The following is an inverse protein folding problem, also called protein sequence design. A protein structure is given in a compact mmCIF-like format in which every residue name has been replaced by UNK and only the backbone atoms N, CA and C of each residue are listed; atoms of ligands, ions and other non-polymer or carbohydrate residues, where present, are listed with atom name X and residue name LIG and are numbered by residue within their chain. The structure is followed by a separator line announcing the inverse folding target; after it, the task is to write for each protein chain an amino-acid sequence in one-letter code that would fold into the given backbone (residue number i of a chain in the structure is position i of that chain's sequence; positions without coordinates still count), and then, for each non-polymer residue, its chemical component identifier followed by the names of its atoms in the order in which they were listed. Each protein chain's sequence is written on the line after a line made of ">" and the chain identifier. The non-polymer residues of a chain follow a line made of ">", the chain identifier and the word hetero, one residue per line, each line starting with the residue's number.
data_IF_366082363372
#
_entry.id   IF_366082363372
#
_cell.length_a   1.000
_cell.length_b   1.000
_cell.length_c   1.000
_cell.angle_alpha   90.00
_cell.angle_beta   90.00
_cell.angle_gamma   90.00
#
_symmetry.space_group_name_H-M   'P 1'
#
loop_
_entity.id
_entity.type
_entity.pdbx_description
1 polymer ?
#
# COMPACT_ATOMS: atom_id res chain seq x y z
N UNK A 1 13.82 -24.79 14.17
CA UNK A 1 13.03 -24.13 14.55
C UNK A 1 11.91 -25.23 14.42
N UNK A 2 10.73 -24.36 15.71
CA UNK A 2 9.58 -25.14 15.48
C UNK A 2 8.41 -24.62 13.96
N UNK A 3 7.38 -25.67 13.93
CA UNK A 3 6.50 -26.06 12.56
C UNK A 3 5.80 -24.68 12.82
N UNK A 4 5.59 -23.89 13.75
CA UNK A 4 4.62 -22.33 13.70
C UNK A 4 5.77 -21.72 13.38
N UNK A 5 7.02 -21.54 13.95
CA UNK A 5 7.98 -20.17 13.26
C UNK A 5 7.93 -20.34 11.90
N UNK A 6 8.14 -20.84 10.97
CA UNK A 6 8.50 -21.68 9.51
C UNK A 6 7.06 -21.06 8.99
N UNK A 7 6.10 -21.29 9.33
CA UNK A 7 4.78 -20.98 9.22
C UNK A 7 4.66 -19.30 9.01
N UNK A 8 5.22 -18.77 10.31
CA UNK A 8 4.97 -17.15 10.36
C UNK A 8 5.77 -16.78 9.62
N UNK A 9 7.41 -16.97 9.44
CA UNK A 9 8.20 -16.41 8.56
C UNK A 9 7.89 -16.94 6.98
N UNK A 10 7.12 -17.68 6.68
CA UNK A 10 6.90 -17.41 5.19
C UNK A 10 5.70 -16.64 4.90
N UNK A 11 4.95 -16.38 6.09
CA UNK A 11 3.50 -15.53 6.23
C UNK A 11 3.74 -14.08 5.74
N UNK A 12 4.71 -13.84 6.86
CA UNK A 12 5.60 -12.66 6.56
C UNK A 12 6.34 -12.33 5.24
N UNK A 13 6.83 -13.22 4.66
CA UNK A 13 7.63 -13.36 2.98
C UNK A 13 6.73 -12.78 2.48
N UNK A 14 5.53 -13.67 2.30
CA UNK A 14 4.02 -13.28 1.30
C UNK A 14 3.77 -12.10 1.49
N UNK A 15 3.27 -11.48 2.93
CA UNK A 15 3.16 -10.05 3.03
C UNK A 15 4.19 -8.88 2.60
N UNK A 16 5.33 -8.83 2.86
CA UNK A 16 6.37 -8.16 1.73
C UNK A 16 6.38 -8.37 0.19
N UNK A 17 5.65 -9.79 -0.24
CA UNK A 17 5.91 -9.50 -1.68
C UNK A 17 4.79 -8.78 -2.00
N UNK A 18 3.69 -9.18 -1.12
CA UNK A 18 2.19 -8.49 -1.82
C UNK A 18 2.38 -6.97 -1.35
N UNK A 19 2.95 -6.29 -0.76
CA UNK A 19 3.47 -4.50 -0.35
C UNK A 19 4.36 -4.56 -1.30
N UNK A 20 5.57 -4.84 -2.41
CA UNK A 20 5.82 -4.31 -3.28
C UNK A 20 5.26 -4.80 -4.86
N UNK A 21 4.23 -5.65 -4.49
CA UNK A 21 3.39 -5.65 -5.75
C UNK A 21 2.30 -4.64 -6.07
N UNK A 22 1.92 -4.44 -4.77
CA UNK A 22 1.16 -2.97 -4.39
C UNK A 22 1.97 -1.81 -4.84
N UNK A 23 3.11 -1.58 -4.13
CA UNK A 23 3.95 -0.07 -4.87
C UNK A 23 4.18 -0.46 -6.45
N UNK A 24 4.55 -1.36 -7.15
CA UNK A 24 4.96 -1.75 -8.07
C UNK A 24 3.84 -1.34 -9.48
N UNK A 25 1.97 -1.65 -8.61
CA UNK A 25 1.10 -1.40 -9.53
C UNK A 25 0.78 0.27 -9.51
N UNK A 26 1.15 0.93 -7.83
CA UNK A 26 0.69 2.08 -8.05
C UNK A 26 1.62 2.85 -8.42
N UNK A 27 3.02 2.41 -8.57
CA UNK A 27 3.93 3.51 -9.02
C UNK A 27 3.69 3.76 -10.86
N UNK A 28 3.13 2.37 -11.82
CA UNK A 28 2.56 2.50 -12.57
C UNK A 28 1.40 3.32 -12.76
N UNK A 29 0.71 3.37 -12.16
CA UNK A 29 -0.73 4.22 -11.98
C UNK A 29 -0.15 5.83 -11.52
N UNK A 30 0.19 6.03 -10.22
CA UNK A 30 0.96 7.29 -9.77
C UNK A 30 0.69 8.50 -10.77
N UNK A 31 0.60 8.38 -11.65
CA UNK A 31 0.19 10.07 -12.46
C UNK A 31 -1.35 10.71 -12.25
N UNK A 32 -1.26 11.92 -11.71
CA UNK A 32 -2.06 12.22 -11.70
C UNK A 32 -3.30 12.45 -13.12
N UNK A 33 -3.99 12.04 -12.62
CA UNK A 33 -5.39 11.74 -13.91
C UNK A 33 -5.92 13.15 -13.91
N UNK A 34 -6.49 13.50 -12.56
CA UNK A 34 -6.94 14.93 -12.78
C UNK A 34 -6.82 15.37 -11.48
N UNK A 35 -6.81 16.52 -10.69
CA UNK A 35 -6.94 17.33 -9.65
C UNK A 35 -8.46 17.91 -9.54
N UNK A 36 -9.07 17.45 -8.54
CA UNK A 36 -10.52 18.13 -8.25
C UNK A 36 -11.06 19.09 -7.57
N UNK A 37 -11.35 19.90 -8.01
CA UNK A 37 -11.69 21.19 -6.92
C UNK A 37 -11.32 21.79 -5.05
N UNK A 38 -11.66 20.05 -4.81
CA UNK A 38 -11.33 20.71 -3.18
C UNK A 38 -9.80 19.82 -3.11
N UNK A 39 -9.20 20.06 -4.10
CA UNK A 39 -7.49 19.64 -3.87
C UNK A 39 -6.95 18.13 -4.01
N UNK A 40 -8.27 17.11 -4.13
CA UNK A 40 -8.09 15.83 -4.32
C UNK A 40 -7.29 15.46 -5.61
N UNK A 41 -6.51 14.74 -5.69
CA UNK A 41 -5.93 13.89 -6.61
C UNK A 41 -6.44 12.33 -6.83
N UNK A 42 -6.82 12.55 -8.13
CA UNK A 42 -7.31 11.38 -8.91
C UNK A 42 -6.70 10.84 -9.48
N UNK A 43 -6.17 9.30 -9.13
CA UNK A 43 -5.68 8.23 -9.73
C UNK A 43 -6.10 7.32 -9.96
N UNK A 44 -6.50 7.41 -11.40
CA UNK A 44 -7.16 6.09 -12.35
C UNK A 44 -5.83 4.88 -12.71
N UNK A 45 -6.57 4.03 -12.00
CA UNK A 45 -6.19 2.88 -12.38
C UNK A 45 -7.19 1.74 -12.54
N UNK A 46 -6.74 0.71 -14.21
CA UNK A 46 -7.40 0.41 -14.60
C UNK A 46 -7.72 -1.15 -14.47
N UNK A 47 -8.40 -1.91 -14.67
CA UNK A 47 -8.46 -3.41 -14.53
C UNK A 47 -7.13 -3.91 -15.33
N UNK A 48 -7.08 -5.30 -14.81
CA UNK A 48 -7.44 -5.44 -13.21
C UNK A 48 -6.74 -5.08 -12.28
N UNK A 49 -5.65 -4.37 -12.03
CA UNK A 49 -4.64 -3.76 -11.19
C UNK A 49 -5.33 -3.30 -9.71
N UNK A 50 -6.82 -2.49 -10.04
CA UNK A 50 -7.43 -1.98 -9.70
C UNK A 50 -8.22 -3.19 -8.42
N UNK A 51 -8.68 -4.32 -8.88
CA UNK A 51 -9.19 -5.23 -8.44
C UNK A 51 -8.52 -5.96 -7.18
N UNK A 52 -6.67 -6.00 -7.32
CA UNK A 52 -5.52 -6.06 -6.92
C UNK A 52 -5.86 -5.01 -5.83
N UNK A 53 -5.79 -4.16 -5.65
CA UNK A 53 -5.58 -2.79 -4.92
C UNK A 53 -6.55 -2.70 -3.56
N UNK A 54 -7.64 -2.97 -4.67
CA UNK A 54 -9.04 -3.20 -3.87
C UNK A 54 -9.16 -4.36 -2.46
N UNK A 55 -8.46 -5.33 -3.11
CA UNK A 55 -8.57 -6.63 -2.20
C UNK A 55 -7.47 -6.03 -0.72
N UNK A 56 -6.29 -5.59 -1.75
CA UNK A 56 -5.31 -5.62 -0.65
C UNK A 56 -5.60 -4.50 0.73
N UNK A 57 -6.12 -3.23 0.21
CA UNK A 57 -6.56 -2.71 0.90
C UNK A 57 -7.60 -2.63 2.39
N UNK A 58 -8.79 -4.01 1.47
CA UNK A 58 -9.80 -4.29 2.11
C UNK A 58 -9.27 -5.28 3.28
N UNK A 59 -8.38 -6.13 2.77
CA UNK A 59 -7.63 -7.30 3.92
C UNK A 59 -6.63 -6.36 5.08
N UNK A 60 -5.98 -4.89 4.60
CA UNK A 60 -5.19 -4.19 5.23
C UNK A 60 -5.99 -3.42 6.55
N UNK A 61 -7.25 -3.00 5.76
CA UNK A 61 -8.44 -2.23 7.10
C UNK A 61 -8.42 -3.70 7.98
N UNK A 62 -8.34 -4.92 7.82
CA UNK A 62 -8.66 -5.80 8.98
C UNK A 62 -7.44 -5.52 10.08
N UNK A 63 -5.74 -6.04 9.39
CA UNK A 63 -5.06 -5.76 10.13
C UNK A 63 -4.68 -4.25 10.78
N UNK A 64 -4.98 -3.38 10.60
CA UNK A 64 -4.80 -2.08 10.63
C UNK A 64 -5.49 -1.25 11.40
N UNK A 65 -7.03 -1.89 11.44
CA UNK A 65 -7.62 -1.78 12.69
C UNK A 65 -7.58 -1.66 13.96
N UNK A 66 -7.23 -0.44 14.80
CA UNK A 66 -6.91 -0.38 15.50
C UNK A 66 -8.15 0.26 16.77
N UNK A 67 -8.24 -0.29 18.10
CA UNK A 67 -10.02 -0.41 18.64
C UNK A 67 -10.27 1.33 18.73
N UNK A 68 -11.64 1.27 18.20
CA UNK A 68 -12.13 2.04 18.30
C UNK A 68 -11.91 3.44 16.65
N UNK A 69 -10.76 3.16 15.72
CA UNK A 69 -10.74 3.64 14.62
C UNK A 69 -11.98 3.44 13.63
N UNK A 70 -12.28 4.23 12.98
CA UNK A 70 -13.58 4.03 11.62
C UNK A 70 -13.24 3.31 10.74
N UNK A 71 -13.79 2.77 9.89
CA UNK A 71 -13.13 1.32 8.95
C UNK A 71 -12.44 2.56 7.71
N UNK A 72 -12.89 4.01 7.28
CA UNK A 72 -12.16 4.71 6.69
C UNK A 72 -10.81 5.51 6.98
N UNK A 73 -10.97 4.92 8.30
CA UNK A 73 -9.61 5.42 9.22
C UNK A 73 -8.39 4.77 8.95
N UNK A 74 -8.88 3.48 9.16
CA UNK A 74 -8.38 2.09 9.07
C UNK A 74 -7.61 1.91 7.37
N UNK A 75 -8.82 2.39 6.18
CA UNK A 75 -8.46 2.61 5.02
C UNK A 75 -7.08 3.53 4.93
N UNK A 76 -7.38 4.68 5.11
CA UNK A 76 -6.44 5.70 4.97
C UNK A 76 -4.83 5.62 5.45
N UNK A 77 -4.98 4.81 6.70
CA UNK A 77 -3.32 4.09 7.36
C UNK A 77 -2.84 3.18 6.48
N UNK A 78 -3.73 2.39 6.28
CA UNK A 78 -3.25 1.54 5.21
C UNK A 78 -2.59 1.53 3.84
N UNK A 79 -3.43 2.55 2.99
CA UNK A 79 -3.08 3.20 1.86
C UNK A 79 -1.84 4.31 2.13
N UNK A 80 -1.34 5.09 3.70
CA UNK A 80 -0.55 6.36 3.55
C UNK A 80 0.41 5.35 3.55
N UNK A 81 1.10 3.69 4.27
CA UNK A 81 1.32 2.89 4.72
C UNK A 81 2.28 2.35 3.43
N UNK A 82 1.26 1.66 2.30
CA UNK A 82 1.86 1.98 1.20
C UNK A 82 2.20 2.94 0.23
N UNK A 83 1.53 3.92 0.02
CA UNK A 83 1.87 5.16 -0.39
C UNK A 83 3.58 5.37 -0.12
N UNK A 84 3.55 5.46 1.11
CA UNK A 84 5.28 5.97 1.45
C UNK A 84 6.13 4.72 1.23
N UNK A 85 6.17 3.55 0.81
CA UNK A 85 6.13 2.40 -0.18
C UNK A 85 6.42 2.88 -1.66
N UNK A 86 5.80 3.47 -2.24
CA UNK A 86 5.41 3.70 -4.08
C UNK A 86 6.08 4.97 -3.96
N UNK A 87 6.35 5.97 -2.82
CA UNK A 87 7.23 7.30 -3.18
C UNK A 87 8.28 7.27 -4.16
N UNK A 88 9.28 8.31 -4.06
CA UNK A 88 10.62 8.34 -5.16
C UNK A 88 11.63 7.77 -4.37
N UNK A 89 12.47 7.42 -4.61
CA UNK A 89 13.54 6.95 -3.71
C UNK A 89 14.83 7.80 -3.36
N UNK A 90 14.15 9.06 -4.18
CA UNK A 90 15.09 10.55 -4.05
C UNK A 90 15.38 10.87 -2.34
N UNK A 91 14.88 10.65 -1.61
CA UNK A 91 16.47 11.08 -0.25
C UNK A 91 17.19 9.64 0.09
N UNK A 92 17.22 8.87 -0.41
CA UNK A 92 18.35 7.90 -0.21
C UNK A 92 19.99 8.40 -1.30
N UNK A 93 20.27 9.54 -1.57
CA UNK A 93 20.69 9.76 -3.19
C UNK A 93 21.02 11.17 -2.59
N UNK A 94 20.47 11.78 -1.70
CA UNK A 94 21.36 12.89 -1.58
C UNK A 94 22.15 13.09 -0.26
N UNK A 95 22.33 11.81 0.82
CA UNK A 95 23.12 11.93 1.44
C UNK A 95 24.50 11.46 1.38
N UNK A 96 24.98 11.16 0.12
CA UNK A 96 26.46 10.77 -0.37
C UNK A 96 26.45 11.34 -1.14
N UNK A 97 26.67 12.70 -1.31
CA UNK A 97 27.10 13.50 -2.47
C UNK A 97 27.74 14.79 -1.43
#
# INVERSE_FOLDING_TARGET
>A
MSVAAERFERAAILGVAMAEETRRILRSHLRPAEVSADGTVLVNVPFPDSAVLRVVLEVATECFARAGASPEQARREALESVLQLAGPETERRRDMG
#
